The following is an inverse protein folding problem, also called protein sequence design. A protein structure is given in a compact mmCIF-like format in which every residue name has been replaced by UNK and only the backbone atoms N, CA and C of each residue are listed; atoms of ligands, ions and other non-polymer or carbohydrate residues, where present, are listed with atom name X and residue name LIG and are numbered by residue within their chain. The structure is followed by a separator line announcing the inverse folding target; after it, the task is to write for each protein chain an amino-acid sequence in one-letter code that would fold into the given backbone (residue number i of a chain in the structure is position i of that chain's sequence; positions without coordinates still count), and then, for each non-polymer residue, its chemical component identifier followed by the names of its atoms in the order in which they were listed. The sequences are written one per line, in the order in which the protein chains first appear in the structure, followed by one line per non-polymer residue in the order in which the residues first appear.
data_IF_883184182083
#
_entry.id   IF_883184182083
#
_cell.length_a   1.000
_cell.length_b   1.000
_cell.length_c   1.000
_cell.angle_alpha   90.00
_cell.angle_beta   90.00
_cell.angle_gamma   90.00
#
_symmetry.space_group_name_H-M   'P 1'
#
loop_
_entity.id
_entity.type
_entity.pdbx_description
1 polymer ?
#
# COMPACT_ATOMS: atom_id res chain seq x y z
N UNK A 1 18.21 -11.35 1.50
CA UNK A 1 17.46 -11.51 3.32
C UNK A 1 16.16 -10.17 2.79
N UNK A 2 15.72 -9.68 2.30
CA UNK A 2 14.89 -8.90 2.54
C UNK A 2 14.31 -8.36 4.43
N UNK A 3 14.88 -7.64 4.98
CA UNK A 3 14.29 -7.21 6.21
C UNK A 3 13.07 -5.96 6.46
N UNK A 4 12.03 -7.09 6.26
CA UNK A 4 10.84 -6.54 6.18
C UNK A 4 9.29 -7.50 6.41
N UNK A 5 9.29 -8.54 6.01
CA UNK A 5 8.17 -9.73 5.79
C UNK A 5 7.88 -10.03 7.21
N UNK A 6 6.72 -9.68 7.54
CA UNK A 6 5.76 -10.56 8.86
C UNK A 6 4.52 -11.00 7.98
N UNK A 7 4.27 -12.21 8.62
CA UNK A 7 3.06 -12.57 8.02
C UNK A 7 2.72 -13.94 9.29
N UNK A 8 1.60 -13.98 9.39
CA UNK A 8 0.99 -15.30 10.27
C UNK A 8 -0.33 -15.57 9.46
N UNK A 9 -0.21 -16.82 9.87
CA UNK A 9 -1.39 -18.04 9.20
C UNK A 9 -1.72 -18.83 9.97
N UNK A 10 -3.47 -18.04 10.36
CA UNK A 10 -3.69 -18.57 11.43
C UNK A 10 -4.92 -19.91 10.72
N UNK A 11 -4.96 -20.61 11.88
CA UNK A 11 -6.09 -22.23 11.17
C UNK A 11 -6.91 -22.37 12.22
N UNK A 12 -8.06 -21.71 11.98
CA UNK A 12 -9.15 -22.45 13.01
C UNK A 12 -10.06 -23.79 12.86
N UNK A 13 -10.04 -24.32 13.59
CA UNK A 13 -10.29 -26.12 13.84
C UNK A 13 -11.89 -25.89 14.78
N UNK A 14 -13.36 -27.10 14.80
CA UNK A 14 -13.91 -26.93 15.10
C UNK A 14 -13.39 -27.62 16.91
N UNK A 15 -12.73 -28.87 16.82
CA UNK A 15 -11.97 -29.27 17.59
C UNK A 15 -10.47 -29.44 18.08
N UNK A 16 -10.30 -29.62 18.97
CA UNK A 16 -9.07 -29.28 19.71
C UNK A 16 -7.74 -30.20 19.38
N UNK A 17 -8.47 -31.46 18.83
CA UNK A 17 -7.88 -32.62 18.57
C UNK A 17 -7.09 -32.28 17.01
N UNK A 18 -7.75 -31.97 16.14
CA UNK A 18 -8.19 -31.39 14.93
C UNK A 18 -6.65 -30.42 14.78
N UNK A 19 -6.78 -29.44 15.59
CA UNK A 19 -5.48 -28.61 15.79
C UNK A 19 -4.27 -28.90 16.31
N UNK A 20 -4.37 -29.69 17.36
CA UNK A 20 -3.09 -30.32 17.66
C UNK A 20 -2.36 -31.33 16.35
N UNK A 21 -3.29 -31.63 16.09
CA UNK A 21 -2.43 -32.54 14.63
C UNK A 21 -1.96 -31.60 13.35
N UNK A 22 -2.66 -30.48 13.03
CA UNK A 22 -2.52 -29.42 12.30
C UNK A 22 -1.19 -28.80 12.17
N UNK A 23 -1.13 -28.44 13.17
CA UNK A 23 0.03 -27.35 13.56
C UNK A 23 1.79 -28.18 14.15
N UNK A 24 1.68 -29.17 13.52
CA UNK A 24 2.90 -29.77 13.32
C UNK A 24 3.10 -29.75 11.82
N UNK A 25 2.34 -30.24 10.70
CA UNK A 25 1.99 -30.03 9.42
C UNK A 25 2.21 -28.90 9.16
N UNK A 26 1.64 -27.52 9.05
CA UNK A 26 2.04 -26.82 9.04
C UNK A 26 3.35 -25.71 9.44
N UNK A 27 3.97 -26.51 10.11
CA UNK A 27 5.73 -26.25 10.29
C UNK A 27 5.91 -26.30 9.48
N UNK A 28 5.74 -28.11 8.95
CA UNK A 28 6.79 -28.77 8.29
C UNK A 28 6.86 -27.55 6.88
N UNK A 29 4.80 -27.53 6.52
CA UNK A 29 5.15 -26.86 5.66
C UNK A 29 5.75 -25.02 4.98
N UNK A 30 6.18 -24.95 6.49
CA UNK A 30 6.88 -23.54 6.18
C UNK A 30 8.35 -24.04 6.71
N UNK A 31 8.71 -24.49 6.97
CA UNK A 31 10.11 -24.97 6.99
C UNK A 31 10.43 -25.29 5.55
N UNK A 32 9.81 -26.11 4.47
CA UNK A 32 9.73 -26.87 3.36
C UNK A 32 10.12 -25.25 2.46
N UNK A 33 9.34 -24.59 2.40
CA UNK A 33 9.08 -23.20 1.80
C UNK A 33 10.56 -22.18 2.30
N UNK A 34 10.49 -21.74 3.69
CA UNK A 34 11.46 -20.27 3.82
C UNK A 34 11.92 -20.93 5.05
N UNK A 35 12.54 -22.30 5.22
CA UNK A 35 13.30 -22.68 6.36
C UNK A 35 13.08 -22.22 7.79
N UNK A 36 13.20 -20.92 7.99
CA UNK A 36 13.12 -20.48 9.27
C UNK A 36 12.25 -19.27 9.29
N UNK A 37 11.50 -18.63 9.89
CA UNK A 37 10.60 -17.73 9.89
C UNK A 37 11.68 -15.85 10.54
N UNK A 38 11.76 -15.13 9.63
CA UNK A 38 12.57 -14.07 10.28
C UNK A 38 11.93 -13.33 11.97
N UNK A 39 12.76 -13.29 12.70
CA UNK A 39 12.01 -13.19 14.15
C UNK A 39 12.21 -11.60 14.51
N UNK A 40 12.67 -11.05 13.97
CA UNK A 40 13.02 -9.78 14.30
C UNK A 40 11.43 -8.74 14.29
N UNK A 41 11.06 -8.52 13.15
CA UNK A 41 9.35 -7.84 12.74
C UNK A 41 8.20 -8.87 14.04
N UNK A 42 8.68 -9.58 14.60
CA UNK A 42 7.51 -10.81 15.51
C UNK A 42 7.84 -10.42 16.77
N UNK A 43 8.94 -10.24 16.64
CA UNK A 43 9.73 -9.46 18.15
C UNK A 43 8.87 -8.33 18.48
N UNK A 44 9.19 -7.09 17.41
CA UNK A 44 8.86 -5.51 17.93
C UNK A 44 7.53 -5.48 17.89
N UNK A 45 6.42 -6.32 16.82
CA UNK A 45 4.92 -6.67 17.34
C UNK A 45 4.74 -6.82 18.28
N UNK A 46 5.50 -8.26 19.13
CA UNK A 46 5.00 -9.02 20.65
C UNK A 46 5.35 -7.96 21.59
N UNK A 47 6.72 -6.59 21.06
CA UNK A 47 6.72 -5.44 22.61
C UNK A 47 5.55 -4.92 22.64
N UNK A 48 5.17 -4.16 21.30
CA UNK A 48 4.08 -3.27 21.16
C UNK A 48 2.51 -3.69 21.64
N UNK A 49 2.64 -5.19 21.44
CA UNK A 49 1.04 -6.26 22.16
C UNK A 49 1.08 -6.22 23.59
N UNK A 50 2.65 -6.43 24.27
CA UNK A 50 2.60 -6.69 25.25
C UNK A 50 2.70 -5.53 26.79
N UNK A 51 2.84 -4.30 26.23
CA UNK A 51 3.21 -3.18 26.54
C UNK A 51 2.18 -2.04 26.46
N UNK A 52 0.92 -2.01 27.53
CA UNK A 52 -0.22 -1.10 27.39
C UNK A 52 -0.11 0.52 26.91
N UNK A 53 0.92 1.14 27.45
CA UNK A 53 1.37 2.64 26.36
C UNK A 53 1.84 2.76 24.74
N UNK A 54 2.66 1.09 24.73
CA UNK A 54 3.02 0.91 23.45
C UNK A 54 1.62 0.47 22.22
N UNK A 55 0.97 -0.11 23.22
CA UNK A 55 -0.33 -0.81 22.52
C UNK A 55 -1.65 0.46 21.78
N UNK A 56 -1.54 1.64 23.29
CA UNK A 56 -2.34 2.63 23.58
C UNK A 56 -1.68 3.52 21.77
N UNK A 57 -0.14 3.80 21.51
CA UNK A 57 0.16 4.40 20.95
C UNK A 57 0.04 3.73 19.46
N UNK A 58 0.13 2.71 19.27
CA UNK A 58 -0.30 2.17 18.12
C UNK A 58 -1.64 2.12 17.53
N UNK A 59 -2.28 2.04 18.39
CA UNK A 59 -3.73 2.61 17.98
C UNK A 59 -4.55 3.76 17.43
N UNK A 60 -3.56 4.41 18.36
CA UNK A 60 -3.41 5.80 17.86
C UNK A 60 -2.96 6.16 16.29
N UNK A 61 -1.67 5.81 16.22
CA UNK A 61 -1.35 5.37 14.69
C UNK A 61 -2.38 4.83 14.22
N UNK A 62 -2.47 3.85 14.18
CA UNK A 62 -3.86 3.07 13.15
C UNK A 62 -4.95 4.41 12.87
N UNK A 63 -5.39 4.92 13.77
CA UNK A 63 -6.79 5.45 13.55
C UNK A 63 -5.95 6.55 12.70
N UNK A 64 -4.49 7.58 13.03
CA UNK A 64 -4.14 8.64 11.98
C UNK A 64 -4.20 7.93 10.34
N UNK A 65 -3.56 7.03 10.23
CA UNK A 65 -3.10 6.43 9.24
C UNK A 65 -4.53 6.10 8.55
N UNK A 66 -5.07 5.66 9.22
CA UNK A 66 -6.59 5.25 8.49
C UNK A 66 -7.75 6.68 7.86
N UNK A 67 -7.75 7.59 9.24
CA UNK A 67 -7.79 8.64 8.77
C UNK A 67 -7.48 9.54 7.45
N UNK A 68 -6.40 9.30 7.22
CA UNK A 68 -5.44 9.87 6.17
C UNK A 68 -5.88 9.56 4.82
N UNK A 69 -5.99 8.33 5.02
CA UNK A 69 -6.15 7.16 3.54
C UNK A 69 -7.73 7.42 3.43
N UNK A 70 -8.50 7.67 4.13
CA UNK A 70 -9.88 8.01 4.25
C UNK A 70 -9.64 9.26 3.15
N UNK A 71 -9.16 10.27 3.90
CA UNK A 71 -9.26 11.80 3.80
C UNK A 71 -8.69 11.77 2.13
N UNK A 72 -7.80 10.94 1.65
CA UNK A 72 -7.25 11.36 0.54
C UNK A 72 -8.10 10.27 -0.54
N UNK A 73 -8.69 9.25 -0.15
CA UNK A 73 -9.70 8.57 -0.84
C UNK A 73 -11.17 9.74 -1.15
N UNK A 74 -11.34 10.63 -0.65
CA UNK A 74 -12.45 10.71 -0.03
C UNK A 74 -12.33 12.68 -1.56
N UNK A 75 -11.00 13.04 -0.94
CA UNK A 75 -10.29 13.80 -2.05
C UNK A 75 -10.15 13.72 -3.73
N UNK A 76 -9.64 12.58 -3.78
CA UNK A 76 -10.00 12.06 -4.98
C UNK A 76 -11.35 11.71 -5.65
N UNK A 77 -12.27 11.25 -4.50
CA UNK A 77 -13.21 10.97 -5.45
C UNK A 77 -13.57 12.42 -5.77
N UNK A 78 -13.82 13.61 -5.09
CA UNK A 78 -14.29 14.54 -5.29
C UNK A 78 -13.32 15.51 -6.34
N UNK A 79 -12.27 14.93 -6.77
CA UNK A 79 -11.62 14.92 -8.17
C UNK A 79 -12.28 13.94 -9.29
N UNK A 80 -12.68 13.11 -8.95
CA UNK A 80 -13.58 12.41 -9.97
C UNK A 80 -14.72 12.49 -10.60
N UNK A 81 -15.50 13.36 -9.44
CA UNK A 81 -16.62 13.35 -9.97
C UNK A 81 -17.12 14.40 -10.51
N UNK A 82 -16.24 15.87 -10.05
CA UNK A 82 -15.76 17.01 -10.91
C UNK A 82 -15.64 16.45 -12.48
N UNK A 83 -14.46 15.31 -12.43
CA UNK A 83 -14.48 14.92 -14.06
C UNK A 83 -14.58 13.73 -14.16
N UNK A 84 -15.14 13.32 -14.55
CA UNK A 84 -15.45 11.52 -14.68
C UNK A 84 -14.67 11.22 -15.08
N UNK A 85 -13.79 10.62 -14.55
CA UNK A 85 -12.44 9.93 -14.54
C UNK A 85 -11.75 8.60 -13.97
N UNK A 86 -12.06 7.87 -14.74
CA UNK A 86 -11.61 6.12 -14.58
C UNK A 86 -10.28 6.01 -14.09
N UNK A 87 -10.07 4.95 -13.54
CA UNK A 87 -8.28 4.69 -12.83
C UNK A 87 -7.33 4.88 -14.08
N UNK A 88 -7.69 4.37 -15.50
CA UNK A 88 -7.39 5.14 -16.20
C UNK A 88 -7.88 6.10 -17.56
N UNK A 89 -8.03 7.40 -17.30
CA UNK A 89 -8.66 8.90 -18.35
C UNK A 89 -7.56 8.65 -19.49
N UNK A 90 -8.28 8.94 -20.49
CA UNK A 90 -8.10 9.41 -21.48
C UNK A 90 -7.65 11.29 -21.43
N UNK A 91 -6.68 11.60 -21.82
CA UNK A 91 -6.52 13.46 -21.47
C UNK A 91 -7.09 13.71 -22.65
N UNK A 92 -6.41 13.18 -23.70
CA UNK A 92 -7.13 14.33 -25.22
C UNK A 92 -6.36 14.83 -25.93
N UNK A 93 -4.69 15.11 -24.86
CA UNK A 93 -3.47 15.33 -25.27
C UNK A 93 -3.01 14.40 -26.65
N UNK A 94 -2.64 15.67 -27.74
CA UNK A 94 -1.66 15.03 -28.67
C UNK A 94 -0.16 14.74 -28.17
N UNK A 95 0.69 13.59 -28.83
CA UNK A 95 1.78 13.41 -28.62
C UNK A 95 2.61 14.45 -28.61
N UNK A 96 2.75 15.57 -28.81
CA UNK A 96 4.05 17.08 -28.95
C UNK A 96 3.08 17.65 -27.47
N UNK A 97 1.96 17.63 -27.02
CA UNK A 97 1.37 17.76 -25.82
C UNK A 97 2.24 17.11 -24.80
N UNK A 98 2.27 16.12 -24.68
CA UNK A 98 2.71 15.09 -24.08
C UNK A 98 4.23 14.97 -23.51
N UNK A 99 4.79 15.36 -24.66
CA UNK A 99 6.42 15.27 -25.19
C UNK A 99 6.85 16.43 -23.87
N UNK A 100 5.99 17.45 -24.17
CA UNK A 100 5.89 19.29 -23.63
C UNK A 100 6.03 19.11 -21.73
N UNK A 101 4.97 18.31 -21.83
CA UNK A 101 4.56 18.15 -20.37
C UNK A 101 6.04 17.13 -19.47
N UNK A 102 6.24 16.13 -20.36
CA UNK A 102 7.50 15.22 -19.54
C UNK A 102 8.60 16.18 -19.54
N UNK A 103 8.99 17.41 -20.87
CA UNK A 103 10.04 17.79 -20.62
C UNK A 103 10.03 19.10 -19.68
N UNK A 104 9.08 20.09 -19.43
CA UNK A 104 8.87 20.92 -19.20
C UNK A 104 8.42 21.01 -17.85
N UNK A 105 7.86 19.74 -17.58
CA UNK A 105 6.93 20.02 -15.98
C UNK A 105 7.24 18.83 -15.68
N UNK A 106 7.97 17.61 -16.28
CA UNK A 106 8.18 16.36 -15.56
C UNK A 106 6.92 15.51 -14.88
N UNK A 107 5.75 15.46 -15.87
CA UNK A 107 4.60 14.64 -15.95
C UNK A 107 4.91 13.65 -16.79
N UNK A 108 5.01 12.44 -16.66
CA UNK A 108 5.16 11.24 -17.11
C UNK A 108 3.36 10.50 -17.66
N UNK A 109 2.97 10.47 -18.87
CA UNK A 109 2.15 10.08 -19.55
C UNK A 109 2.61 8.91 -20.75
N UNK A 110 1.34 7.97 -20.65
CA UNK A 110 1.74 7.63 -22.01
C UNK A 110 1.60 8.32 -23.24
N UNK A 111 2.54 7.64 -24.41
CA UNK A 111 2.14 8.54 -25.62
C UNK A 111 0.44 8.86 -25.90
N UNK A 112 0.20 7.81 -26.34
CA UNK A 112 -1.27 7.92 -26.37
C UNK A 112 -2.63 8.78 -25.72
N UNK A 113 -1.87 9.93 -24.58
CA UNK A 113 -2.30 10.54 -23.64
C UNK A 113 -2.89 9.65 -22.70
N UNK A 114 -2.91 8.47 -22.27
CA UNK A 114 -3.51 8.17 -21.49
C UNK A 114 -2.52 8.12 -19.91
N UNK A 115 -3.41 8.23 -18.68
CA UNK A 115 -2.80 8.60 -17.57
C UNK A 115 -3.40 7.71 -16.84
N UNK A 116 -2.35 7.06 -15.64
CA UNK A 116 -2.95 6.66 -14.01
C UNK A 116 -3.20 7.60 -13.07
N UNK A 117 -4.46 7.49 -12.28
CA UNK A 117 -4.49 8.61 -11.38
C UNK A 117 -3.75 7.66 -9.77
N UNK A 118 -2.96 6.48 -9.97
CA UNK A 118 -2.49 5.87 -9.05
C UNK A 118 -1.16 6.30 -8.58
N UNK A 119 -0.69 7.46 -9.37
CA UNK A 119 0.83 8.23 -9.15
C UNK A 119 0.62 9.67 -8.23
N UNK A 120 -0.69 10.31 -7.80
CA UNK A 120 -1.35 11.63 -7.45
C UNK A 120 -1.03 11.09 -6.12
N UNK A 121 -0.24 11.80 -5.49
CA UNK A 121 -0.23 12.41 -4.33
C UNK A 121 -0.98 14.00 -3.70
N UNK A 122 -1.86 13.71 -2.08
CA UNK A 122 -2.23 14.70 -1.91
C UNK A 122 -1.40 16.09 -1.26
N UNK A 123 -0.89 17.14 -1.78
CA UNK A 123 -0.01 18.41 -1.30
C UNK A 123 -1.19 19.15 -1.47
N UNK A 124 -1.01 19.89 -0.41
CA UNK A 124 -1.54 21.32 -0.56
C UNK A 124 -1.53 22.40 -1.96
N UNK A 125 -2.29 22.95 -2.68
CA UNK A 125 -2.44 23.37 -3.84
C UNK A 125 -1.24 24.60 -3.92
N UNK A 126 -0.37 24.23 -3.69
CA UNK A 126 0.60 25.75 -3.79
C UNK A 126 1.57 25.37 -4.55
N UNK A 127 2.10 23.99 -4.94
CA UNK A 127 2.73 23.77 -6.17
C UNK A 127 2.79 22.66 -7.06
N UNK A 128 2.19 23.02 -8.20
CA UNK A 128 1.54 22.45 -9.57
C UNK A 128 2.12 20.84 -9.86
N UNK A 129 3.23 20.59 -9.71
CA UNK A 129 4.79 20.01 -10.23
C UNK A 129 4.69 18.56 -9.48
N UNK A 130 4.44 18.32 -8.67
CA UNK A 130 4.07 16.48 -8.39
C UNK A 130 3.79 15.29 -8.63
N UNK A 131 3.66 15.09 -9.73
CA UNK A 131 3.09 13.62 -9.72
C UNK A 131 3.99 12.54 -9.85
N UNK A 132 3.79 11.61 -8.81
CA UNK A 132 4.51 10.88 -9.30
C UNK A 132 4.85 9.76 -10.22
N UNK A 133 5.91 10.05 -11.20
CA UNK A 133 6.31 8.95 -12.13
C UNK A 133 7.27 7.82 -11.27
N UNK A 134 6.28 7.08 -11.14
CA UNK A 134 7.22 5.68 -11.11
C UNK A 134 6.51 4.22 -11.50
N UNK A 135 7.05 3.96 -12.84
CA UNK A 135 7.37 2.51 -13.83
C UNK A 135 8.27 1.97 -14.17
N UNK A 136 8.62 1.15 -13.44
CA UNK A 136 10.40 0.73 -14.00
C UNK A 136 10.64 0.50 -15.13
N UNK A 137 12.17 1.10 -15.67
CA UNK A 137 12.79 0.46 -16.46
C UNK A 137 13.69 -0.68 -16.02
#
# INVERSE_FOLDING_TARGET
MHPGTLAVTHLVSIDTETSSKMTPLLVQLSRAEITSCPSYGARIVAEILDDEQLYNQWLNDLIYMSNRMKAMRDSLYQGLVRRRIDMFSMTGLSTVEVAMLRDKHHIYLLPSGRLSVTGCKPSPMTSPYRFCANMPG
#
